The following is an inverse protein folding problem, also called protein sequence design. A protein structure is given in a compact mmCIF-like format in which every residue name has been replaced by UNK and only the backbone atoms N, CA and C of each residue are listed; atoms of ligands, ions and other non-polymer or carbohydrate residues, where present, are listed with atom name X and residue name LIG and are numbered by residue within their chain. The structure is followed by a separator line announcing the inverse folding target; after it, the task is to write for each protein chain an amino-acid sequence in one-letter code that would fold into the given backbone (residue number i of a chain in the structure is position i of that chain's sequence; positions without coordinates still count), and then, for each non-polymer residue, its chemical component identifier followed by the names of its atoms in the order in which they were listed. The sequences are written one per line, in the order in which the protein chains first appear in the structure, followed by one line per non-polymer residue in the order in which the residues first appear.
data_IF_014032914224
#
_entry.id   IF_014032914224
#
_cell.length_a   1.000
_cell.length_b   1.000
_cell.length_c   1.000
_cell.angle_alpha   90.00
_cell.angle_beta   90.00
_cell.angle_gamma   90.00
#
_symmetry.space_group_name_H-M   'P 1'
#
loop_
_entity.id
_entity.type
_entity.pdbx_description
1 polymer ?
#
# COMPACT_ATOMS: atom_id res chain seq x y z
N UNK A 1 11.40 -3.71 -8.17
CA UNK A 1 10.58 -3.57 -9.69
C UNK A 1 10.52 -2.27 -10.07
N UNK A 2 10.21 -1.06 -9.55
CA UNK A 2 10.34 0.34 -10.02
C UNK A 2 11.42 0.49 -10.73
N UNK A 3 12.77 0.36 -9.85
CA UNK A 3 13.94 0.71 -10.47
C UNK A 3 14.22 -0.07 -11.57
N UNK A 4 13.79 -1.35 -12.08
CA UNK A 4 13.99 -1.74 -12.81
C UNK A 4 13.89 -1.52 -14.74
N UNK A 5 11.77 -0.86 -13.95
CA UNK A 5 11.30 -0.63 -14.92
C UNK A 5 11.29 1.05 -15.38
N UNK A 6 11.97 1.94 -14.62
CA UNK A 6 12.34 3.36 -14.64
C UNK A 6 13.98 2.76 -15.54
N UNK A 7 14.58 2.10 -15.49
CA UNK A 7 16.03 1.77 -16.36
C UNK A 7 15.70 1.24 -17.55
N UNK A 8 14.10 0.70 -17.65
CA UNK A 8 13.63 0.44 -19.17
C UNK A 8 12.93 1.41 -19.79
N UNK A 9 13.53 2.79 -19.51
CA UNK A 9 11.97 3.47 -19.30
C UNK A 9 10.81 3.73 -19.57
N UNK A 10 10.43 2.90 -18.34
CA UNK A 10 8.88 2.50 -17.96
C UNK A 10 8.26 1.64 -19.22
N UNK A 11 9.33 0.67 -19.74
CA UNK A 11 8.80 -0.40 -20.21
C UNK A 11 8.62 -1.93 -19.51
N UNK A 12 7.50 -1.61 -18.93
CA UNK A 12 7.69 -3.27 -18.07
C UNK A 12 7.82 -4.50 -18.63
N UNK A 13 7.37 -4.78 -19.87
CA UNK A 13 7.18 -5.97 -20.59
C UNK A 13 8.80 -6.02 -20.86
N UNK A 14 9.23 -5.04 -21.37
CA UNK A 14 10.69 -5.04 -21.64
C UNK A 14 11.96 -5.82 -20.16
N UNK A 15 11.62 -4.81 -19.11
CA UNK A 15 12.02 -5.28 -17.85
C UNK A 15 11.82 -6.63 -17.14
N UNK A 16 10.60 -7.27 -17.78
CA UNK A 16 10.39 -8.87 -17.71
C UNK A 16 11.47 -9.80 -18.79
N UNK A 17 11.13 -9.48 -20.05
CA UNK A 17 11.99 -10.17 -20.68
C UNK A 17 13.40 -10.21 -20.49
N UNK A 18 14.27 -8.73 -19.90
CA UNK A 18 15.60 -8.97 -19.60
C UNK A 18 15.19 -9.74 -18.78
N UNK A 19 14.78 -10.08 -17.37
CA UNK A 19 14.61 -10.82 -16.14
C UNK A 19 14.56 -12.61 -16.58
N UNK A 20 13.89 -12.98 -17.36
CA UNK A 20 13.71 -13.70 -17.82
C UNK A 20 15.41 -14.24 -18.92
N UNK A 21 15.81 -13.89 -19.12
CA UNK A 21 17.08 -13.79 -20.51
C UNK A 21 18.18 -13.25 -19.77
N UNK A 22 17.86 -13.06 -18.65
CA UNK A 22 19.59 -12.62 -17.32
C UNK A 22 18.98 -12.53 -15.96
N UNK A 23 18.25 -13.57 -15.20
CA UNK A 23 17.97 -13.25 -13.99
C UNK A 23 19.19 -13.25 -13.00
N UNK A 24 20.45 -13.38 -13.71
CA UNK A 24 21.41 -13.74 -12.83
C UNK A 24 22.14 -11.93 -12.38
N UNK A 25 21.42 -11.10 -13.60
CA UNK A 25 21.85 -9.65 -12.82
C UNK A 25 20.99 -8.84 -12.68
N UNK A 26 19.47 -9.42 -12.87
CA UNK A 26 19.02 -8.60 -11.78
C UNK A 26 19.14 -9.32 -10.27
N UNK A 27 19.46 -10.37 -10.04
CA UNK A 27 19.76 -10.70 -8.77
C UNK A 27 20.44 -9.98 -8.12
N UNK A 28 21.87 -10.18 -8.76
CA UNK A 28 22.92 -8.86 -8.30
C UNK A 28 22.55 -7.50 -8.12
N UNK A 29 21.39 -7.11 -9.04
CA UNK A 29 21.31 -5.47 -9.04
C UNK A 29 19.99 -5.66 -6.98
N UNK A 30 18.98 -6.73 -7.56
CA UNK A 30 18.00 -6.87 -6.38
C UNK A 30 19.47 -6.77 -4.86
N UNK A 31 19.94 -7.30 -4.92
CA UNK A 31 20.95 -7.47 -3.30
C UNK A 31 21.59 -5.68 -3.67
N UNK A 32 22.01 -5.45 -4.32
CA UNK A 32 22.58 -4.05 -4.35
C UNK A 32 21.54 -2.77 -3.95
N UNK A 33 20.02 -2.91 -4.82
CA UNK A 33 18.69 -2.22 -4.62
C UNK A 33 18.41 -2.50 -2.77
N UNK A 34 18.18 -4.03 -2.27
CA UNK A 34 18.26 -3.72 -1.35
C UNK A 34 19.24 -2.56 -0.38
N UNK A 35 20.42 -2.94 0.00
CA UNK A 35 20.99 -2.60 0.54
C UNK A 35 21.08 -0.93 0.42
N UNK A 36 21.21 -0.29 -0.50
CA UNK A 36 21.05 0.79 -1.17
C UNK A 36 19.40 1.73 -0.35
N UNK A 37 18.13 0.36 -0.33
CA UNK A 37 17.11 0.87 0.84
C UNK A 37 17.62 0.77 2.37
N UNK A 38 17.62 -0.38 2.48
CA UNK A 38 17.82 0.02 4.13
C UNK A 38 19.26 0.89 3.82
N UNK A 39 20.19 1.32 3.70
CA UNK A 39 20.82 2.45 3.99
C UNK A 39 20.12 3.44 3.92
N UNK A 40 19.19 3.75 2.98
CA UNK A 40 18.29 5.15 3.23
C UNK A 40 17.24 5.07 4.64
N UNK A 41 16.94 3.37 4.71
CA UNK A 41 15.77 3.96 5.70
C UNK A 41 16.78 4.07 6.61
N UNK A 42 17.82 3.70 7.44
CA UNK A 42 18.87 4.07 8.50
C UNK A 42 18.61 5.84 8.54
N UNK A 43 19.14 6.09 7.52
CA UNK A 43 19.21 7.84 7.22
C UNK A 43 17.85 7.80 7.75
N UNK A 44 16.41 7.56 7.51
CA UNK A 44 15.52 8.34 7.64
C UNK A 44 14.98 7.69 8.77
N UNK A 45 14.95 7.33 9.33
CA UNK A 45 15.31 6.21 10.63
C UNK A 45 15.66 7.47 11.88
N UNK A 46 17.26 7.99 11.83
CA UNK A 46 18.03 8.73 12.41
C UNK A 46 17.55 10.37 12.85
N UNK A 47 16.53 10.03 11.73
CA UNK A 47 15.75 11.65 11.91
C UNK A 47 14.58 11.63 12.98
N UNK A 48 14.17 10.76 13.16
CA UNK A 48 13.44 10.29 14.52
C UNK A 48 11.56 10.75 13.62
N UNK A 49 11.27 10.01 12.52
CA UNK A 49 9.81 10.37 12.28
C UNK A 49 9.04 9.82 12.98
N UNK A 50 7.76 10.18 13.04
CA UNK A 50 7.00 9.39 13.80
C UNK A 50 6.22 8.22 13.34
N UNK A 51 6.01 8.22 11.50
CA UNK A 51 6.02 7.08 10.10
C UNK A 51 6.79 6.83 9.81
N UNK A 52 7.62 5.91 9.55
CA UNK A 52 8.18 5.79 8.01
C UNK A 52 6.89 5.17 6.64
N UNK A 53 7.17 5.55 5.94
CA UNK A 53 6.42 5.29 4.73
C UNK A 53 7.02 4.72 4.04
N UNK A 54 7.17 3.28 3.27
CA UNK A 54 7.71 2.24 2.46
C UNK A 54 6.64 2.04 0.97
N UNK A 55 7.46 1.67 0.06
CA UNK A 55 6.83 1.05 -1.15
C UNK A 55 6.81 2.16 -2.06
N UNK A 56 5.86 2.08 -2.75
CA UNK A 56 5.75 2.62 -3.87
C UNK A 56 4.83 2.06 -5.12
N UNK A 57 4.29 2.22 -6.51
CA UNK A 57 3.35 1.97 -6.89
C UNK A 57 3.33 0.41 -7.03
N UNK A 58 2.27 -0.32 -6.88
CA UNK A 58 1.87 -1.81 -7.30
C UNK A 58 2.50 -2.78 -7.15
N UNK A 59 2.83 -3.13 -5.92
CA UNK A 59 4.20 -3.83 -6.11
C UNK A 59 3.65 -5.34 -6.35
N UNK A 60 2.18 -5.78 -6.63
CA UNK A 60 2.07 -7.15 -7.08
C UNK A 60 1.38 -6.53 -8.39
N UNK A 61 0.75 -5.49 -8.69
CA UNK A 61 -0.01 -5.02 -9.78
C UNK A 61 1.29 -5.43 -11.04
N UNK A 62 2.13 -4.86 -10.83
CA UNK A 62 3.66 -4.48 -11.67
C UNK A 62 4.53 -5.71 -11.29
N UNK A 63 3.60 -6.36 -10.99
CA UNK A 63 5.03 -8.06 -10.76
C UNK A 63 3.85 -8.83 -10.42
N UNK A 64 4.65 -10.40 -10.87
CA UNK A 64 3.88 -11.74 -10.09
C UNK A 64 4.41 -11.64 -8.29
N UNK A 65 2.97 -12.36 -7.44
CA UNK A 65 3.49 -12.96 -6.27
C UNK A 65 5.02 -13.12 -6.12
N UNK A 66 5.88 -13.90 -6.97
CA UNK A 66 6.41 -14.31 -6.96
C UNK A 66 8.01 -13.87 -6.86
N UNK A 67 7.22 -12.68 -7.97
CA UNK A 67 8.58 -11.31 -8.06
C UNK A 67 8.85 -10.80 -6.55
N UNK A 68 7.68 -10.65 -6.50
CA UNK A 68 7.67 -9.80 -5.18
C UNK A 68 7.92 -10.09 -3.96
N UNK A 69 7.93 -11.70 -3.59
CA UNK A 69 8.39 -12.20 -2.82
C UNK A 69 10.21 -12.54 -2.97
N UNK A 70 10.55 -12.28 -4.20
CA UNK A 70 11.77 -12.54 -4.61
C UNK A 70 12.76 -11.68 -4.20
N UNK A 71 11.83 -10.67 -4.65
CA UNK A 71 12.74 -9.07 -5.01
C UNK A 71 12.15 -8.20 -4.27
N UNK A 72 11.28 -8.00 -3.46
CA UNK A 72 10.82 -6.90 -2.44
C UNK A 72 10.38 -7.10 -0.93
N UNK A 73 10.47 -8.18 -0.86
CA UNK A 73 10.01 -8.94 0.29
C UNK A 73 11.13 -8.55 1.74
N UNK A 74 12.22 -9.17 1.37
CA UNK A 74 13.30 -9.27 2.32
C UNK A 74 13.47 -7.41 1.95
N UNK A 75 13.55 -7.05 1.39
CA UNK A 75 13.93 -5.59 1.83
C UNK A 75 12.56 -4.33 2.92
N UNK A 76 11.80 -4.92 2.65
CA UNK A 76 10.35 -4.60 3.65
C UNK A 76 10.87 -5.60 4.72
N UNK A 77 10.98 -6.81 4.91
CA UNK A 77 11.32 -7.07 6.09
C UNK A 77 12.57 -6.78 7.01
N UNK A 78 13.80 -6.10 6.64
CA UNK A 78 14.66 -5.86 6.91
C UNK A 78 14.54 -4.55 7.46
N UNK A 79 13.66 -3.31 6.54
CA UNK A 79 13.25 -1.88 6.83
C UNK A 79 12.13 -2.25 8.48
N UNK A 80 11.23 -2.87 8.08
CA UNK A 80 10.35 -3.18 9.41
C UNK A 80 10.90 -3.31 10.74
N UNK A 81 11.82 -4.37 10.92
CA UNK A 81 12.32 -4.46 11.56
C UNK A 81 13.88 -3.31 12.41
N UNK A 82 14.56 -2.51 11.92
CA UNK A 82 15.12 -1.59 11.67
C UNK A 82 13.80 -0.57 12.23
N UNK A 83 12.58 -0.18 11.94
CA UNK A 83 12.12 0.34 12.06
C UNK A 83 11.89 0.12 13.67
N UNK A 84 11.46 -0.93 14.12
CA UNK A 84 10.52 -1.36 15.06
C UNK A 84 11.82 -1.62 16.17
N UNK A 85 12.83 -1.89 16.10
CA UNK A 85 13.64 -1.34 16.63
C UNK A 85 14.15 0.45 17.01
N UNK A 86 13.96 0.89 16.45
CA UNK A 86 13.89 2.27 16.19
C UNK A 86 12.46 2.69 17.55
N UNK A 87 11.93 1.93 17.70
CA UNK A 87 10.48 2.58 17.86
C UNK A 87 9.97 3.09 16.89
N UNK A 88 10.15 3.37 15.80
CA UNK A 88 9.32 4.02 14.69
C UNK A 88 7.86 2.80 13.91
N UNK A 89 6.64 3.90 13.97
CA UNK A 89 5.96 2.50 13.04
C UNK A 89 6.39 3.01 11.54
N UNK A 90 5.90 1.95 11.01
CA UNK A 90 6.03 1.83 9.26
C UNK A 90 4.32 1.50 8.53
N UNK A 91 4.38 2.06 7.76
CA UNK A 91 3.29 2.10 6.66
C UNK A 91 3.54 1.38 5.15
N UNK A 92 3.26 0.38 4.39
CA UNK A 92 3.41 0.15 3.18
C UNK A 92 2.64 0.59 2.23
N UNK A 93 2.90 1.66 1.21
CA UNK A 93 1.87 2.09 0.16
C UNK A 93 1.89 0.83 -0.85
N UNK A 94 0.79 0.61 -1.76
CA UNK A 94 0.83 -0.77 -3.05
C UNK A 94 -0.52 -0.85 -3.56
N UNK A 95 -0.57 0.18 -4.72
CA UNK A 95 -1.82 0.32 -4.83
C UNK A 95 -1.85 -0.69 -6.17
N UNK A 96 -3.29 -1.08 -6.52
CA UNK A 96 -3.93 -2.04 -7.53
C UNK A 96 -3.65 -3.80 -6.46
N UNK A 97 -3.75 -4.33 -7.24
CA UNK A 97 -4.03 -5.63 -6.71
C UNK A 97 -2.64 -6.21 -5.26
N UNK A 98 -3.25 -6.46 -4.47
CA UNK A 98 -2.86 -6.34 -2.75
C UNK A 98 -2.94 -7.42 -1.97
N UNK A 99 -4.13 -8.44 -2.71
CA UNK A 99 -4.24 -9.56 -1.27
C UNK A 99 -3.27 -10.81 -1.82
N UNK A 100 -2.59 -10.89 -3.07
CA UNK A 100 -1.28 -12.14 -2.18
C UNK A 100 -0.03 -11.09 -1.92
N UNK A 101 0.08 -9.66 -1.63
CA UNK A 101 0.86 -9.07 -1.00
C UNK A 101 0.57 -9.44 0.53
N UNK A 102 -0.40 -9.44 0.85
CA UNK A 102 -1.32 -9.00 2.23
C UNK A 102 -0.98 -10.32 3.29
N UNK A 103 -0.77 -11.50 2.23
CA UNK A 103 -0.34 -12.78 3.28
C UNK A 103 1.36 -12.57 3.19
N UNK A 104 2.05 -12.02 2.40
CA UNK A 104 3.52 -12.33 2.44
C UNK A 104 3.89 -10.74 3.70
N UNK A 105 3.01 -9.68 4.07
CA UNK A 105 2.96 -9.05 4.59
C UNK A 105 3.26 -9.25 6.02
N UNK A 106 2.37 -10.37 6.66
CA UNK A 106 2.21 -11.26 7.84
C UNK A 106 3.44 -11.63 8.68
N UNK A 107 4.38 -11.94 7.65
CA UNK A 107 6.03 -12.50 8.07
C UNK A 107 6.58 -10.91 8.13
N UNK A 108 6.23 -10.12 8.16
CA UNK A 108 7.33 -8.61 8.53
C UNK A 108 6.37 -8.09 10.04
N UNK A 109 7.55 -7.08 10.46
CA UNK A 109 6.87 -6.02 11.18
C UNK A 109 5.97 -4.76 10.78
N UNK A 110 5.91 -5.11 9.92
CA UNK A 110 4.77 -3.90 8.85
C UNK A 110 3.58 -3.11 10.19
N UNK A 111 3.35 -2.11 10.64
CA UNK A 111 2.28 -1.88 11.18
C UNK A 111 1.19 -1.51 10.50
N UNK A 112 1.00 -1.22 9.31
CA UNK A 112 -0.01 -0.42 8.59
C UNK A 112 0.28 -0.88 6.88
N UNK A 113 -0.77 -1.02 5.86
CA UNK A 113 -0.89 -1.05 4.53
C UNK A 113 -1.60 -0.32 4.69
N UNK A 114 -1.42 -0.05 2.83
CA UNK A 114 -2.70 1.10 2.34
C UNK A 114 -2.81 0.64 0.23
N UNK A 115 -3.34 0.95 0.06
CA UNK A 115 -4.44 1.35 0.15
C UNK A 115 -6.07 0.72 0.24
N UNK A 116 -5.56 -0.68 -0.44
CA UNK A 116 -6.62 -1.50 -0.07
C UNK A 116 -7.63 -1.63 -1.20
N UNK A 117 -7.22 -1.24 -2.69
CA UNK A 117 -8.39 -1.09 -3.75
C UNK A 117 -9.08 -2.14 -3.93
N UNK A 118 -10.56 -2.25 -4.01
CA UNK A 118 -11.54 -2.73 -4.56
C UNK A 118 -11.51 -3.09 -5.95
N UNK A 119 -12.10 -4.19 -6.63
CA UNK A 119 -12.20 -4.12 -8.23
C UNK A 119 -12.96 -2.97 -8.53
N UNK A 120 -12.17 -2.22 -9.43
CA UNK A 120 -11.66 -3.10 -10.60
C UNK A 120 -10.12 -2.50 -10.64
N UNK A 121 -9.67 -1.24 -9.78
CA UNK A 121 -8.31 -1.27 -9.43
C UNK A 121 -7.84 -2.07 -8.71
N UNK A 122 -8.12 -2.69 -7.91
CA UNK A 122 -7.75 -3.65 -7.24
C UNK A 122 -8.56 -5.06 -6.98
N UNK A 123 -8.14 -6.02 -6.05
CA UNK A 123 -8.69 -7.32 -6.04
C UNK A 123 -8.87 -7.57 -4.50
N UNK A 124 -8.79 -6.50 -3.73
CA UNK A 124 -9.23 -6.31 -1.93
C UNK A 124 -11.07 -5.91 -1.74
N UNK A 125 -11.24 -7.85 -1.13
CA UNK A 125 -12.58 -6.70 0.03
C UNK A 125 -12.21 -6.83 1.25
N UNK A 126 -12.92 -5.75 1.76
CA UNK A 126 -12.21 -5.03 2.84
C UNK A 126 -12.44 -5.64 4.00
N UNK A 127 -13.85 -5.89 4.27
CA UNK A 127 -14.17 -6.69 5.26
C UNK A 127 -13.89 -8.20 5.21
N UNK A 128 -13.42 -9.09 4.14
CA UNK A 128 -12.47 -9.90 4.59
C UNK A 128 -11.33 -9.56 4.90
N UNK A 129 -10.64 -8.93 4.29
CA UNK A 129 -8.77 -8.64 4.12
C UNK A 129 -8.96 -7.90 6.24
N UNK A 130 -9.97 -7.50 6.86
CA UNK A 130 -9.93 -7.18 8.34
C UNK A 130 -10.18 -8.54 8.77
N UNK A 131 -10.95 -9.44 8.51
CA UNK A 131 -11.34 -10.69 9.23
C UNK A 131 -9.56 -11.42 9.37
N UNK A 132 -9.06 -11.31 8.25
CA UNK A 132 -7.94 -12.12 7.97
C UNK A 132 -6.79 -11.27 8.52
N UNK A 133 -6.37 -10.63 8.28
CA UNK A 133 -5.25 -9.51 8.52
C UNK A 133 -5.27 -8.33 9.66
N UNK A 134 -6.34 -8.02 10.02
CA UNK A 134 -6.52 -6.79 11.03
C UNK A 134 -6.41 -6.77 12.38
N UNK A 135 -5.80 -7.95 12.96
CA UNK A 135 -5.01 -8.53 14.23
C UNK A 135 -3.67 -8.29 14.16
N UNK A 136 -3.32 -8.47 12.55
CA UNK A 136 -2.11 -8.64 12.59
C UNK A 136 -1.01 -7.00 11.79
N UNK A 137 -1.60 -6.33 11.46
CA UNK A 137 -1.53 -5.06 11.01
C UNK A 137 -2.96 -4.13 10.63
N UNK A 138 -2.58 -2.65 10.64
CA UNK A 138 -3.81 -1.58 10.74
C UNK A 138 -3.72 -1.26 9.03
N UNK A 139 -5.15 -1.16 8.86
CA UNK A 139 -5.68 -1.24 7.50
C UNK A 139 -5.94 0.02 7.21
N UNK A 140 -5.53 0.55 5.79
CA UNK A 140 -5.60 1.92 5.13
C UNK A 140 -6.27 1.99 4.01
N UNK A 141 -7.44 2.69 3.81
CA UNK A 141 -8.32 2.63 2.78
C UNK A 141 -9.56 3.04 2.91
N UNK A 142 -10.50 2.42 1.83
CA UNK A 142 -10.08 2.49 0.44
C UNK A 142 -10.91 2.83 -0.78
N UNK A 143 -11.65 3.95 -0.49
CA UNK A 143 -13.24 4.64 -1.47
C UNK A 143 -12.33 4.36 -2.87
N UNK A 144 -12.78 4.16 -3.56
CA UNK A 144 -12.86 4.57 -5.09
C UNK A 144 -12.19 5.83 -5.67
N UNK A 145 -11.04 6.27 -6.14
CA UNK A 145 -10.58 7.87 -6.23
C UNK A 145 -11.90 8.11 -7.68
N UNK A 146 -12.10 7.16 -8.34
CA UNK A 146 -12.56 7.20 -9.93
C UNK A 146 -14.07 7.73 -9.60
N UNK A 147 -14.48 5.95 -9.37
CA UNK A 147 -16.03 6.28 -9.43
C UNK A 147 -16.89 7.05 -8.31
N UNK A 148 -16.15 7.20 -6.83
CA UNK A 148 -16.73 7.57 -5.83
C UNK A 148 -16.18 9.05 -5.84
N UNK A 149 -14.70 8.99 -5.67
CA UNK A 149 -13.82 10.77 -5.07
C UNK A 149 -14.25 10.98 -6.59
N UNK A 150 -14.15 11.02 -7.80
CA UNK A 150 -14.27 12.10 -8.92
C UNK A 150 -15.33 12.06 -9.18
N UNK A 151 -16.02 10.96 -9.28
CA UNK A 151 -17.40 10.92 -10.59
C UNK A 151 -18.65 10.65 -9.61
N UNK A 152 -18.54 10.41 -8.39
CA UNK A 152 -20.16 10.24 -7.32
C UNK A 152 -20.03 11.48 -6.94
N UNK A 153 -21.44 11.95 -6.58
CA UNK A 153 -21.89 12.64 -5.53
C UNK A 153 -21.39 12.56 -4.03
N UNK A 154 -21.60 13.49 -3.14
CA UNK A 154 -21.35 13.68 -1.60
C UNK A 154 -22.03 12.41 -1.31
N UNK A 155 -23.14 12.03 -1.64
CA UNK A 155 -24.07 11.39 -0.95
C UNK A 155 -23.63 9.97 -1.03
N UNK A 156 -22.94 9.61 -2.68
CA UNK A 156 -22.07 8.47 -2.79
C UNK A 156 -20.74 8.19 -2.04
N UNK A 157 -20.20 9.42 -1.74
CA UNK A 157 -18.87 9.30 -0.82
C UNK A 157 -19.30 8.76 0.74
N UNK A 158 -20.56 9.62 0.98
CA UNK A 158 -20.96 9.07 2.35
C UNK A 158 -21.47 7.79 2.36
N UNK A 159 -21.97 7.12 1.57
CA UNK A 159 -22.36 6.01 1.99
C UNK A 159 -21.12 4.62 1.56
N UNK A 160 -20.13 5.13 0.55
CA UNK A 160 -19.25 4.38 0.64
C UNK A 160 -17.90 4.66 1.52
N UNK A 161 -18.23 5.68 2.19
CA UNK A 161 -17.29 6.21 3.67
C UNK A 161 -17.86 4.90 4.77
N UNK A 162 -19.29 5.21 5.47
CA UNK A 162 -19.85 4.31 6.38
C UNK A 162 -19.63 2.92 5.82
N UNK A 163 -19.83 2.09 4.45
CA UNK A 163 -19.14 1.19 4.36
C UNK A 163 -18.37 0.65 4.46
N UNK A 164 -17.11 1.42 4.38
CA UNK A 164 -15.46 1.51 4.32
C UNK A 164 -15.48 0.92 6.04
N UNK A 165 -16.17 2.00 6.99
CA UNK A 165 -16.04 1.75 8.51
C UNK A 165 -16.95 0.62 8.84
N UNK A 166 -18.38 0.16 8.59
CA UNK A 166 -18.49 -0.63 9.02
C UNK A 166 -17.92 -2.00 8.52
N UNK A 167 -16.85 -2.09 7.37
CA UNK A 167 -16.49 -3.16 7.08
C UNK A 167 -15.03 -3.38 7.95
N UNK A 168 -14.36 -2.57 8.18
CA UNK A 168 -12.87 -2.44 8.81
C UNK A 168 -13.02 -1.73 10.14
N UNK A 169 -13.67 -1.09 10.36
CA UNK A 169 -13.72 -0.12 11.25
C UNK A 169 -13.69 -0.72 12.89
N UNK A 170 -14.59 -1.96 13.32
CA UNK A 170 -14.79 -2.78 14.32
C UNK A 170 -13.61 -2.92 14.80
N UNK A 171 -13.39 -2.75 16.23
CA UNK A 171 -12.09 -3.13 17.66
C UNK A 171 -11.11 -2.20 16.65
N UNK A 172 -11.20 -1.26 15.61
CA UNK A 172 -9.93 -0.27 15.56
C UNK A 172 -9.03 -0.80 14.78
N UNK A 173 -7.91 0.10 14.50
CA UNK A 173 -6.84 -0.79 13.29
C UNK A 173 -7.33 -0.14 11.96
N UNK A 174 -8.91 0.69 11.67
CA UNK A 174 -9.07 1.35 10.63
C UNK A 174 -8.34 2.63 10.07
N UNK A 175 -8.22 2.93 9.05
CA UNK A 175 -7.91 4.70 8.91
C UNK A 175 -8.70 4.70 7.26
N UNK A 176 -9.66 5.35 7.59
CA UNK A 176 -10.55 5.64 6.45
C UNK A 176 -9.84 6.73 5.20
N UNK A 177 -9.43 6.51 4.20
CA UNK A 177 -8.88 7.21 3.50
C UNK A 177 -9.44 6.84 1.68
N UNK A 178 -8.68 6.92 0.73
CA UNK A 178 -9.01 6.96 -0.30
C UNK A 178 -7.83 5.66 -0.61
N UNK A 179 -8.71 5.04 -1.93
CA UNK A 179 -7.68 3.92 -2.43
C UNK A 179 -6.63 4.33 -3.14
N UNK A 180 -6.08 5.64 -3.62
CA UNK A 180 -5.09 6.27 -3.89
C UNK A 180 -5.53 7.56 -4.46
N UNK A 181 -4.17 8.14 -4.31
CA UNK A 181 -4.82 9.79 -5.24
C UNK A 181 -5.55 10.26 -5.73
N UNK A 182 -6.47 11.20 -5.18
CA UNK A 182 -7.40 11.42 -5.65
C UNK A 182 -7.01 12.59 -7.37
N UNK A 183 -7.66 12.64 -8.13
CA UNK A 183 -7.74 13.39 -9.13
C UNK A 183 -7.72 14.72 -8.95
N UNK A 184 -6.81 15.50 -9.84
CA UNK A 184 -6.80 17.04 -9.75
C UNK A 184 -8.51 17.50 -9.46
N UNK A 185 -9.24 17.38 -10.73
CA UNK A 185 -10.63 17.49 -10.68
C UNK A 185 -11.49 17.24 -9.69
N UNK A 186 -11.06 16.30 -8.37
CA UNK A 186 -12.27 15.60 -8.04
C UNK A 186 -12.72 16.84 -6.67
N UNK A 187 -13.82 16.80 -7.25
CA UNK A 187 -14.81 17.94 -5.83
C UNK A 187 -14.56 17.92 -4.54
N UNK A 188 -13.97 19.57 -4.00
CA UNK A 188 -13.91 19.71 -2.67
C UNK A 188 -15.23 18.65 -1.68
N UNK A 189 -16.20 19.32 -2.19
CA UNK A 189 -17.07 18.50 -1.36
C UNK A 189 -17.40 17.19 -1.05
N UNK A 190 -16.90 16.01 -2.32
CA UNK A 190 -16.32 15.04 -1.68
C UNK A 190 -15.14 14.77 -0.66
N UNK A 191 -13.85 15.40 -1.23
CA UNK A 191 -12.90 15.45 0.31
C UNK A 191 -13.65 15.58 1.58
N UNK A 192 -14.44 16.84 1.74
CA UNK A 192 -14.74 17.06 2.78
C UNK A 192 -16.19 16.17 3.36
N UNK A 193 -16.83 15.60 2.63
CA UNK A 193 -17.72 14.69 2.96
C UNK A 193 -17.25 13.37 3.26
N UNK A 194 -16.01 13.25 2.98
CA UNK A 194 -15.27 11.66 3.70
C UNK A 194 -15.10 12.23 4.93
N UNK A 195 -14.46 13.45 4.90
CA UNK A 195 -13.42 13.81 6.49
C UNK A 195 -14.84 14.05 7.07
N UNK A 196 -16.17 14.44 6.98
CA UNK A 196 -17.35 14.81 7.98
C UNK A 196 -17.41 13.42 7.92
N UNK A 197 -18.19 12.51 7.76
CA UNK A 197 -18.12 10.88 7.59
C UNK A 197 -17.39 9.93 9.07
N UNK A 198 -16.00 10.19 8.28
CA UNK A 198 -15.09 10.01 9.52
C UNK A 198 -15.02 9.95 10.84
N UNK A 199 -15.37 11.50 10.81
CA UNK A 199 -15.59 12.54 12.26
C UNK A 199 -16.84 11.86 12.74
N UNK A 200 -18.05 11.36 12.31
CA UNK A 200 -19.29 11.56 12.72
C UNK A 200 -19.83 10.18 13.30
N UNK A 201 -19.48 9.31 11.71
CA UNK A 201 -19.72 7.72 11.84
C UNK A 201 -18.92 7.33 12.52
N UNK A 202 -17.50 7.34 12.07
CA UNK A 202 -16.20 6.61 12.64
C UNK A 202 -15.79 6.44 13.85
N UNK A 203 -17.08 6.67 14.76
CA UNK A 203 -16.65 6.97 16.44
C UNK A 203 -17.26 5.66 17.02
N UNK A 204 -15.97 4.25 17.15
CA UNK A 204 -16.10 3.37 18.09
C UNK A 204 -15.43 3.20 19.44
#
# INVERSE_FOLDING_TARGET
MQMWIDFFEGNLESAIYAYYDHPEIFEEWAELAEKLLVKQAEIYLSLKPDLLLLGGSGTITLASPELARKFALPAIKKICRLAKEAGILTMLHSCGKSMALLEMLTETDLNCVNPLEEPPMGDVNLAEVKRLYGKKMSLMGNLNTTSVMLKGSAADVEEAAKKAIDDAGKDGGFLLSTGDQCGRDTPEENIFTLVKTAKTYGKY
#
